data_IF_541754932390
#
_entry.id   IF_541754932390
#
_cell.length_a   1.000
_cell.length_b   1.000
_cell.length_c   1.000
_cell.angle_alpha   90.00
_cell.angle_beta   90.00
_cell.angle_gamma   90.00
#
_symmetry.space_group_name_H-M   'P 1'
#
loop_
_entity.id
_entity.type
_entity.pdbx_description
1 polymer ?
#
# COMPACT_ATOMS: atom_id res chain seq x y z
N UNK A 1 -7.28 -8.20 10.84
CA UNK A 1 -5.60 -9.08 10.30
C UNK A 1 -5.69 -10.40 9.81
N UNK A 2 -6.57 -10.45 8.80
CA UNK A 2 -6.74 -11.91 8.44
C UNK A 2 -5.83 -12.74 7.95
N UNK A 3 -5.24 -12.17 7.28
CA UNK A 3 -4.07 -12.97 6.50
C UNK A 3 -2.72 -13.41 7.77
N UNK A 4 -2.97 -12.13 8.85
CA UNK A 4 -1.73 -12.82 9.55
C UNK A 4 -2.45 -13.92 10.39
N UNK A 5 -3.90 -13.82 10.88
CA UNK A 5 -4.21 -15.12 11.65
C UNK A 5 -4.02 -16.06 11.25
N UNK A 6 -5.05 -16.31 9.41
CA UNK A 6 -4.90 -17.42 8.93
C UNK A 6 -3.02 -18.05 8.97
N UNK A 7 -2.22 -16.96 8.61
CA UNK A 7 -0.73 -17.66 8.94
C UNK A 7 -0.45 -17.98 10.08
N UNK A 8 -0.89 -17.84 10.93
CA UNK A 8 -0.64 -18.68 12.42
C UNK A 8 -1.70 -19.25 12.66
N UNK A 9 -2.43 -19.78 11.94
CA UNK A 9 -2.97 -21.68 11.96
C UNK A 9 -4.83 -20.70 12.84
N UNK A 10 -5.23 -19.40 12.78
CA UNK A 10 -6.36 -19.24 13.78
C UNK A 10 -7.37 -18.89 12.66
N UNK A 11 -8.65 -19.78 12.82
CA UNK A 11 -9.56 -19.04 11.66
C UNK A 11 -10.00 -17.90 11.40
N UNK A 12 -9.93 -17.45 10.18
CA UNK A 12 -10.80 -16.06 10.24
C UNK A 12 -10.99 -15.99 8.54
N UNK A 13 -12.08 -14.74 8.27
CA UNK A 13 -12.59 -14.49 7.01
C UNK A 13 -12.13 -12.81 6.90
N UNK A 14 -11.56 -12.42 5.95
CA UNK A 14 -11.52 -11.38 5.66
C UNK A 14 -13.21 -10.96 5.24
N UNK A 15 -13.23 -9.77 5.86
CA UNK A 15 -14.81 -8.80 5.56
C UNK A 15 -14.07 -7.59 5.01
N UNK A 16 -13.88 -7.23 3.59
CA UNK A 16 -13.49 -6.48 2.74
C UNK A 16 -14.42 -5.42 2.82
N UNK A 17 -14.04 -3.79 2.99
CA UNK A 17 -15.09 -2.77 2.70
C UNK A 17 -15.85 -2.74 1.77
N UNK A 18 -16.68 -2.20 1.46
CA UNK A 18 -17.27 -1.55 0.32
C UNK A 18 -16.79 -0.38 -0.26
N UNK A 19 -16.39 -0.97 -1.60
CA UNK A 19 -15.59 0.28 -2.76
C UNK A 19 -16.17 0.56 -3.60
N UNK A 20 -18.15 0.94 -3.76
CA UNK A 20 -18.48 0.91 -4.49
C UNK A 20 -18.78 2.76 -4.52
N UNK A 21 -18.48 2.99 -3.46
CA UNK A 21 -18.45 4.83 -3.60
C UNK A 21 -17.56 5.23 -3.89
N UNK A 22 -16.34 4.64 -4.02
CA UNK A 22 -14.67 5.08 -4.36
C UNK A 22 -14.68 5.64 -5.89
N UNK A 23 -14.53 6.85 -6.02
CA UNK A 23 -14.52 7.91 -7.18
C UNK A 23 -13.33 8.80 -7.70
N UNK A 24 -12.85 8.49 -8.76
CA UNK A 24 -11.54 9.83 -8.55
C UNK A 24 -11.72 11.14 -8.31
N UNK A 25 -11.03 11.71 -7.36
CA UNK A 25 -11.38 13.13 -6.85
C UNK A 25 -11.34 14.21 -8.42
N UNK A 26 -9.84 13.83 -8.92
CA UNK A 26 -9.60 14.61 -10.21
C UNK A 26 -8.84 13.83 -10.68
N UNK A 27 -8.46 14.05 -12.49
CA UNK A 27 -7.64 13.10 -13.39
C UNK A 27 -6.33 13.84 -13.31
N UNK A 28 -6.21 15.36 -13.23
CA UNK A 28 -4.89 15.68 -13.15
C UNK A 28 -3.88 15.62 -12.42
N UNK A 29 -2.74 15.59 -12.42
CA UNK A 29 -1.36 15.75 -11.56
C UNK A 29 -1.46 13.88 -11.18
N UNK A 30 -1.91 12.74 -11.60
CA UNK A 30 -1.62 11.98 -11.37
C UNK A 30 0.05 11.16 -11.95
N UNK A 31 0.00 10.23 -11.21
CA UNK A 31 1.48 10.31 -11.20
C UNK A 31 1.28 8.35 -12.12
N UNK A 32 2.04 8.96 -13.88
CA UNK A 32 1.49 7.88 -14.65
C UNK A 32 2.24 6.83 -14.35
N UNK A 33 2.07 5.20 -14.59
CA UNK A 33 2.83 3.88 -14.82
C UNK A 33 2.82 3.40 -15.86
N UNK A 34 4.08 3.07 -16.02
CA UNK A 34 4.42 2.17 -16.95
C UNK A 34 4.79 0.57 -16.89
N UNK A 35 4.84 -0.09 -16.77
CA UNK A 35 5.05 -1.55 -16.98
C UNK A 35 5.44 -2.02 -17.95
N UNK A 36 7.31 -2.35 -18.46
CA UNK A 36 7.95 -2.70 -19.28
C UNK A 36 8.45 -4.09 -19.24
N UNK A 37 8.37 -4.10 -18.27
CA UNK A 37 8.84 -5.68 -17.78
C UNK A 37 7.30 -6.48 -17.26
N UNK A 38 6.28 -7.14 -18.31
CA UNK A 38 4.86 -7.82 -18.05
C UNK A 38 4.88 -8.96 -17.80
N UNK A 39 6.55 -9.36 -17.67
CA UNK A 39 6.15 -11.66 -17.45
C UNK A 39 6.66 -11.64 -16.05
N UNK A 40 7.86 -10.32 -15.61
CA UNK A 40 8.18 -10.29 -14.17
C UNK A 40 7.12 -9.65 -13.77
N UNK A 41 6.47 -8.69 -13.92
CA UNK A 41 5.20 -7.95 -13.17
C UNK A 41 3.89 -7.86 -14.25
N UNK A 42 3.12 -8.59 -13.80
CA UNK A 42 2.08 -8.58 -14.72
C UNK A 42 1.12 -7.68 -14.63
N UNK A 43 0.80 -7.09 -13.52
CA UNK A 43 -0.07 -5.82 -13.10
C UNK A 43 1.01 -5.21 -12.11
N UNK A 44 0.89 -3.85 -12.49
CA UNK A 44 1.16 -2.66 -11.33
C UNK A 44 0.01 -1.29 -11.39
N UNK A 45 -0.53 -1.25 -10.14
CA UNK A 45 -1.32 0.06 -10.27
C UNK A 45 -0.91 0.85 -8.84
N UNK A 46 -1.29 1.88 -9.37
CA UNK A 46 -1.47 3.30 -8.37
C UNK A 46 -2.00 4.21 -7.94
N UNK A 47 -2.23 4.72 -7.17
CA UNK A 47 -3.35 5.17 -6.71
C UNK A 47 -2.31 6.88 -5.61
N UNK A 48 -2.75 7.98 -6.32
CA UNK A 48 -2.45 9.45 -6.33
C UNK A 48 -3.21 9.57 -4.63
N UNK A 49 -2.89 9.79 -3.79
CA UNK A 49 -3.58 10.39 -3.08
C UNK A 49 -3.12 11.94 -2.29
N UNK A 50 -3.91 12.50 -1.83
CA UNK A 50 -3.17 14.15 -1.75
C UNK A 50 -4.10 14.49 -0.19
N UNK A 51 -3.81 15.91 0.66
CA UNK A 51 -3.56 16.63 1.94
C UNK A 51 -3.69 15.55 2.86
N UNK A 52 -2.77 14.49 2.73
CA UNK A 52 -2.68 13.30 3.67
C UNK A 52 -1.49 14.28 4.60
N UNK A 53 -1.90 14.49 5.85
CA UNK A 53 -0.63 15.04 6.92
C UNK A 53 -0.75 14.13 7.36
N UNK A 54 0.92 13.50 7.62
CA UNK A 54 1.64 12.61 8.12
C UNK A 54 1.85 12.69 9.36
N UNK A 55 1.22 12.04 10.25
CA UNK A 55 1.21 12.11 11.89
C UNK A 55 1.11 10.68 12.79
N UNK A 56 0.90 10.45 14.01
CA UNK A 56 0.70 9.33 14.72
C UNK A 56 -0.67 8.96 13.81
N UNK A 57 -0.44 7.75 13.97
CA UNK A 57 -1.89 6.79 13.61
C UNK A 57 -2.38 6.81 14.90
N UNK A 58 -4.00 6.52 14.59
CA UNK A 58 -5.08 6.51 15.85
C UNK A 58 -4.87 5.10 16.56
N UNK A 59 -5.08 5.03 17.74
CA UNK A 59 -5.52 4.11 18.71
C UNK A 59 -5.53 2.60 18.34
N UNK A 60 -6.45 2.56 17.45
CA UNK A 60 -7.26 1.44 17.04
C UNK A 60 -6.08 0.92 15.87
N UNK A 61 -5.64 1.43 15.07
CA UNK A 61 -4.47 1.05 14.05
C UNK A 61 -2.96 0.78 14.89
N UNK A 62 -2.61 1.18 15.76
CA UNK A 62 -1.25 0.90 16.59
C UNK A 62 -1.46 -0.35 17.68
N UNK A 63 -2.86 -0.83 17.95
CA UNK A 63 -2.68 -1.85 19.02
C UNK A 63 -2.83 -2.57 17.98
N UNK A 64 -4.00 -2.99 16.72
CA UNK A 64 -3.87 -4.17 15.72
C UNK A 64 -2.42 -4.13 15.56
N UNK A 65 -1.47 -3.36 15.28
CA UNK A 65 -0.64 -3.55 14.77
C UNK A 65 0.73 -4.35 15.62
N UNK A 66 0.70 -3.78 17.32
CA UNK A 66 1.13 -4.45 18.14
C UNK A 66 1.16 -5.55 18.90
N UNK A 67 -0.08 -5.71 18.71
CA UNK A 67 -0.93 -7.37 19.03
C UNK A 67 0.31 -8.29 17.99
N UNK A 68 0.62 -7.62 17.06
CA UNK A 68 1.14 -8.39 16.08
C UNK A 68 2.79 -8.29 15.92
N UNK A 69 2.75 -7.89 16.97
CA UNK A 69 4.62 -7.92 17.16
C UNK A 69 5.21 -6.68 16.82
N UNK A 70 4.54 -5.95 15.35
CA UNK A 70 4.76 -4.61 14.92
C UNK A 70 4.79 -2.96 16.02
N UNK A 71 6.11 -2.61 15.60
CA UNK A 71 6.30 -1.07 16.22
C UNK A 71 5.72 -0.74 15.29
N UNK A 72 4.24 0.50 15.81
CA UNK A 72 4.16 1.27 14.67
C UNK A 72 4.86 2.90 14.71
N UNK A 73 4.83 3.07 13.49
CA UNK A 73 5.73 4.76 13.23
C UNK A 73 4.91 6.14 12.83
N UNK A 74 3.73 5.61 12.08
CA UNK A 74 3.02 6.98 11.39
C UNK A 74 1.80 6.21 10.47
N UNK A 75 1.04 6.98 10.51
CA UNK A 75 -0.23 7.07 10.12
C UNK A 75 -0.34 6.19 8.37
N UNK A 76 1.34 6.94 7.80
CA UNK A 76 1.06 6.38 6.62
C UNK A 76 1.54 4.46 6.10
N UNK A 77 2.88 4.36 7.47
CA UNK A 77 3.45 3.20 7.37
C UNK A 77 2.50 2.06 7.95
N UNK A 78 2.20 2.73 8.96
CA UNK A 78 1.23 2.05 9.46
C UNK A 78 -0.03 1.28 8.92
N UNK A 79 -0.43 1.95 7.77
CA UNK A 79 -1.79 1.70 7.21
C UNK A 79 -1.21 0.82 6.05
N UNK A 80 0.14 0.86 5.39
CA UNK A 80 0.66 -0.27 4.55
C UNK A 80 0.44 -1.77 5.08
N UNK A 81 1.06 -1.54 6.36
CA UNK A 81 1.34 -2.76 7.04
C UNK A 81 -0.15 -3.47 7.77
N UNK A 82 -0.86 -2.68 7.70
CA UNK A 82 -2.10 -3.04 8.14
C UNK A 82 -2.91 -3.72 7.22
N UNK A 83 -2.47 -3.01 6.22
CA UNK A 83 -3.47 -3.63 4.66
C UNK A 83 -2.92 -5.24 4.31
N UNK A 84 -1.52 -5.30 4.62
CA UNK A 84 -0.83 -6.17 3.84
C UNK A 84 -1.32 -7.21 4.94
N UNK A 85 -0.95 -6.90 6.53
CA UNK A 85 -1.61 -8.13 7.24
C UNK A 85 -2.99 -8.47 7.54
N UNK A 86 -4.12 -7.63 6.99
CA UNK A 86 -4.97 -8.07 6.78
C UNK A 86 -5.51 -8.40 5.61
N UNK A 87 -4.69 -8.34 4.05
CA UNK A 87 -5.11 -8.61 3.13
C UNK A 87 -4.36 -9.57 2.73
N UNK A 88 -2.71 -9.78 3.07
CA UNK A 88 -1.73 -10.55 2.09
C UNK A 88 -1.35 -9.69 1.48
N UNK A 89 -1.90 -8.73 1.07
CA UNK A 89 -1.06 -7.60 -0.55
C UNK A 89 -0.16 -6.43 0.05
N UNK A 90 1.28 -6.84 -0.44
CA UNK A 90 2.17 -6.14 0.06
C UNK A 90 2.18 -4.24 -0.45
N UNK A 91 1.94 -3.51 0.23
CA UNK A 91 1.70 -1.88 -0.40
C UNK A 91 3.29 -1.39 -0.23
N UNK A 92 3.22 -0.13 -0.78
CA UNK A 92 4.33 0.74 -0.59
C UNK A 92 3.57 2.16 -0.70
N UNK A 93 4.18 3.42 0.06
CA UNK A 93 3.70 4.49 -0.36
C UNK A 93 5.42 5.34 -0.90
N UNK A 94 4.67 5.98 -1.88
CA UNK A 94 5.87 7.00 -2.07
C UNK A 94 5.52 8.38 -1.94
N UNK A 95 6.44 9.15 -1.48
CA UNK A 95 5.94 10.60 -1.47
C UNK A 95 6.12 11.47 -3.35
N UNK A 96 4.86 11.70 -3.91
CA UNK A 96 4.96 12.71 -4.81
C UNK A 96 5.81 13.42 -5.31
N UNK A 97 5.92 14.27 -4.30
CA UNK A 97 7.31 15.07 -4.53
C UNK A 97 8.38 14.52 -4.67
N UNK A 98 8.46 13.69 -4.62
CA UNK A 98 10.39 13.07 -4.90
C UNK A 98 10.20 12.24 -6.07
N UNK A 99 8.77 11.95 -6.58
CA UNK A 99 8.99 11.70 -7.98
C UNK A 99 9.15 12.40 -9.15
N UNK A 100 10.43 12.89 -8.99
CA UNK A 100 10.17 14.10 -10.91
C UNK A 100 10.48 13.60 -11.86
N UNK A 101 10.12 13.05 -12.50
CA UNK A 101 9.77 12.42 -13.66
C UNK A 101 8.25 12.48 -13.88
N UNK A 102 7.67 12.73 -13.00
CA UNK A 102 6.22 12.60 -13.15
C UNK A 102 5.45 11.29 -13.42
N UNK A 103 6.11 10.08 -13.63
CA UNK A 103 6.09 8.83 -14.28
C UNK A 103 6.68 7.79 -13.28
N UNK A 104 5.93 6.11 -12.99
CA UNK A 104 6.69 5.30 -12.63
C UNK A 104 7.33 4.03 -13.87
N UNK A 105 8.22 3.49 -14.00
CA UNK A 105 8.61 2.70 -14.98
C UNK A 105 9.22 1.62 -14.30
N UNK A 106 8.28 0.52 -14.43
CA UNK A 106 8.73 -1.04 -13.67
C UNK A 106 9.25 -1.69 -14.56
N UNK A 107 10.57 -1.86 -14.68
CA UNK A 107 11.80 -2.95 -15.64
C UNK A 107 12.94 -3.31 -14.94
N UNK A 108 13.30 -4.24 -15.30
CA UNK A 108 14.37 -5.33 -14.80
C UNK A 108 15.84 -4.52 -15.41
N UNK A 109 16.07 -4.25 -13.75
CA UNK A 109 17.90 -3.83 -13.73
C UNK A 109 18.47 -4.50 -14.92
N UNK A 110 19.39 -3.82 -15.75
CA UNK A 110 20.44 -4.41 -16.60
C UNK A 110 21.26 -5.22 -15.92
N UNK A 111 21.72 -6.16 -16.47
CA UNK A 111 23.08 -7.28 -15.74
C UNK A 111 24.02 -6.29 -15.72
N UNK A 112 24.78 -5.72 -14.61
CA UNK A 112 26.07 -5.48 -14.55
C UNK A 112 25.87 -4.17 -14.06
N UNK A 113 24.86 -3.63 -13.51
CA UNK A 113 24.90 -2.22 -12.51
C UNK A 113 24.74 -2.31 -11.24
#
# INVERSE_FOLDING_TARGET
>A
LAAWLRQAGKPYTLTPPSVEAFQIDRKEGGIDVTVENTEACPRYSALTIRGVEVKESPDWLKDKLTVIGLRPINNVVDITNFVLHETGHPMHAFDAAYIQSGKVSVRTLPDKT
#
